data_IF_462872302666
#
_entry.id   IF_462872302666
#
_cell.length_a   1.000
_cell.length_b   1.000
_cell.length_c   1.000
_cell.angle_alpha   90.00
_cell.angle_beta   90.00
_cell.angle_gamma   90.00
#
_symmetry.space_group_name_H-M   'P 1'
#
loop_
_entity.id
_entity.type
_entity.pdbx_description
1 polymer ?
#
# COMPACT_ATOMS: atom_id res chain seq x y z
N UNK A 1 0.67 -21.26 13.32
CA UNK A 1 0.28 -20.98 14.80
C UNK A 1 -0.53 -19.94 14.47
N UNK A 2 -1.69 -19.57 14.26
CA UNK A 2 -2.61 -18.11 14.01
C UNK A 2 -3.29 -17.80 15.21
N UNK A 3 -2.79 -16.88 15.75
CA UNK A 3 -3.02 -15.75 17.22
C UNK A 3 -4.03 -14.83 16.57
N UNK A 4 -5.24 -15.64 17.03
CA UNK A 4 -6.35 -14.32 17.33
C UNK A 4 -6.28 -13.40 18.43
N UNK A 5 -6.28 -12.09 18.33
CA UNK A 5 -5.94 -11.04 19.31
C UNK A 5 -7.88 -10.17 19.01
N UNK A 6 -8.68 -10.57 20.03
CA UNK A 6 -9.62 -9.86 20.40
C UNK A 6 -9.40 -8.22 20.83
N UNK A 7 -9.86 -7.01 20.09
CA UNK A 7 -10.48 -5.61 20.61
C UNK A 7 -11.19 -5.50 20.11
N UNK A 8 -12.31 -5.62 20.82
CA UNK A 8 -13.68 -4.89 19.85
C UNK A 8 -13.93 -3.55 19.78
N UNK A 9 -14.21 -2.51 18.88
CA UNK A 9 -15.15 -1.71 19.01
C UNK A 9 -15.85 -1.55 17.29
N UNK A 10 -17.06 -1.34 17.49
CA UNK A 10 -18.10 -1.80 16.18
C UNK A 10 -17.97 -0.66 15.11
N UNK A 11 -17.53 -0.83 13.94
CA UNK A 11 -17.19 -0.66 12.60
C UNK A 11 -16.61 -1.58 11.63
N UNK A 12 -17.15 -1.66 10.52
CA UNK A 12 -16.89 -3.24 9.80
C UNK A 12 -15.52 -3.97 10.47
N UNK A 13 -15.59 -4.93 10.66
CA UNK A 13 -14.69 -5.46 11.53
C UNK A 13 -13.59 -5.85 10.75
N UNK A 14 -12.29 -4.85 10.36
CA UNK A 14 -11.28 -5.58 9.86
C UNK A 14 -10.14 -6.53 10.68
N UNK A 15 -10.50 -7.47 10.28
CA UNK A 15 -9.49 -8.55 11.39
C UNK A 15 -7.71 -8.51 11.05
N UNK A 16 -7.10 -8.10 12.36
CA UNK A 16 -5.69 -8.12 11.82
C UNK A 16 -5.44 -9.53 11.97
N UNK A 17 -4.47 -9.81 11.03
CA UNK A 17 -4.13 -11.32 11.53
C UNK A 17 -2.24 -11.27 11.43
N UNK A 18 -1.98 -12.21 12.32
CA UNK A 18 -0.48 -11.92 11.99
C UNK A 18 0.14 -12.86 11.33
N UNK A 19 0.66 -13.39 10.15
CA UNK A 19 1.29 -14.91 9.68
C UNK A 19 2.55 -14.50 9.89
N UNK A 20 3.05 -16.33 10.58
CA UNK A 20 4.31 -16.30 11.30
C UNK A 20 5.35 -16.37 9.80
N UNK A 21 5.81 -15.65 9.55
CA UNK A 21 6.90 -15.45 8.65
C UNK A 21 7.98 -14.59 8.74
N UNK A 22 8.87 -14.85 8.46
CA UNK A 22 10.19 -13.59 9.00
C UNK A 22 10.57 -13.02 8.55
N UNK A 23 10.12 -12.46 6.99
CA UNK A 23 10.01 -11.48 6.04
C UNK A 23 9.42 -10.66 6.42
N UNK A 24 9.05 -9.09 6.46
CA UNK A 24 8.49 -8.02 7.23
C UNK A 24 7.55 -7.79 5.71
N UNK A 25 6.42 -7.93 6.19
CA UNK A 25 5.09 -7.89 5.11
C UNK A 25 3.96 -7.94 5.73
N UNK A 26 3.28 -6.98 5.03
CA UNK A 26 1.89 -6.58 5.26
C UNK A 26 1.45 -6.54 3.89
N UNK A 27 -0.10 -7.13 3.92
CA UNK A 27 -0.87 -6.85 2.73
C UNK A 27 -2.30 -6.97 3.28
N UNK A 28 -3.11 -6.62 2.48
CA UNK A 28 -4.99 -6.26 2.91
C UNK A 28 -5.30 -7.72 1.90
N UNK A 29 -5.86 -8.17 2.50
CA UNK A 29 -6.94 -8.95 1.89
C UNK A 29 -8.44 -8.43 2.07
N UNK A 30 -9.21 -8.17 0.23
CA UNK A 30 -10.52 -7.73 -0.04
C UNK A 30 -11.07 -9.27 0.28
N UNK A 31 -12.78 -8.33 0.46
CA UNK A 31 -13.15 -9.83 0.85
C UNK A 31 -14.68 -8.89 1.24
N UNK A 32 -15.79 -9.98 1.71
CA UNK A 32 -16.63 -10.03 2.72
C UNK A 32 -16.58 -9.44 4.28
N UNK A 33 -15.08 -9.82 4.37
CA UNK A 33 -14.96 -10.09 6.40
C UNK A 33 -13.13 -9.68 5.20
N UNK A 34 -13.08 -8.09 5.02
CA UNK A 34 -11.24 -7.61 4.82
C UNK A 34 -10.54 -7.39 5.75
N UNK A 35 -9.15 -8.21 5.57
CA UNK A 35 -8.18 -8.34 6.60
C UNK A 35 -6.87 -7.85 6.30
N UNK A 36 -6.53 -7.04 7.33
CA UNK A 36 -4.97 -6.44 7.24
C UNK A 36 -4.32 -8.23 7.70
N UNK A 37 -3.29 -8.22 6.96
CA UNK A 37 -2.15 -9.26 7.58
C UNK A 37 -0.76 -8.93 7.38
N UNK A 38 0.14 -8.85 8.86
CA UNK A 38 1.21 -8.79 8.97
C UNK A 38 1.72 -9.63 9.62
N UNK A 39 3.51 -9.68 8.76
CA UNK A 39 4.16 -10.75 9.37
C UNK A 39 5.11 -10.83 11.18
N UNK A 40 5.37 -11.69 11.72
CA UNK A 40 5.83 -11.70 12.63
C UNK A 40 7.40 -11.08 12.37
N UNK A 41 7.87 -11.17 11.61
CA UNK A 41 9.29 -10.31 10.84
C UNK A 41 8.59 -8.64 11.06
N UNK A 42 7.84 -8.38 10.10
CA UNK A 42 7.31 -7.09 10.11
C UNK A 42 6.93 -6.56 11.78
N UNK A 43 6.00 -7.26 12.62
CA UNK A 43 5.77 -6.65 14.06
C UNK A 43 7.28 -6.76 15.13
N UNK A 44 8.37 -7.57 14.82
CA UNK A 44 9.33 -7.33 15.32
C UNK A 44 10.63 -6.16 14.90
N UNK A 45 10.49 -5.85 13.58
CA UNK A 45 11.15 -4.75 12.70
C UNK A 45 11.01 -3.86 13.78
N UNK A 46 9.02 -3.28 13.40
CA UNK A 46 8.92 -1.69 13.50
C UNK A 46 8.33 -1.81 14.96
N UNK A 47 8.73 -0.94 15.50
CA UNK A 47 7.84 0.15 16.73
C UNK A 47 6.85 0.20 16.66
N UNK A 48 5.92 0.06 17.54
CA UNK A 48 4.44 0.12 17.58
C UNK A 48 3.99 1.50 17.00
N UNK A 49 4.61 2.74 16.80
CA UNK A 49 3.99 3.56 16.74
C UNK A 49 3.98 3.54 14.88
N UNK A 50 5.47 2.62 14.65
CA UNK A 50 5.50 3.02 13.15
C UNK A 50 4.58 1.54 12.13
N UNK A 51 4.50 0.41 13.02
CA UNK A 51 3.66 -0.25 12.89
C UNK A 51 2.13 0.13 13.11
N UNK A 52 1.47 1.03 14.25
CA UNK A 52 0.18 1.50 13.91
C UNK A 52 0.13 2.52 12.14
N UNK A 53 1.33 3.06 12.22
CA UNK A 53 1.30 3.77 10.50
C UNK A 53 1.24 2.75 9.54
N UNK A 54 2.17 1.75 9.74
CA UNK A 54 1.55 1.03 8.68
C UNK A 54 0.20 -0.03 8.06
N UNK A 55 -0.46 -0.45 9.74
CA UNK A 55 -2.04 -0.59 10.01
C UNK A 55 -2.65 0.56 9.28
N UNK A 56 -2.41 1.78 9.29
CA UNK A 56 -3.56 2.77 8.74
C UNK A 56 -3.23 3.23 7.34
N UNK A 57 -2.16 2.99 6.54
CA UNK A 57 -2.09 2.58 5.60
C UNK A 57 -2.38 1.27 4.53
N UNK A 58 -2.64 0.16 5.14
CA UNK A 58 -3.03 -0.92 4.69
C UNK A 58 -4.76 -0.77 4.51
N UNK A 59 -5.60 0.31 5.49
CA UNK A 59 -6.55 0.11 6.22
C UNK A 59 -7.15 0.89 4.75
N UNK A 60 -6.25 2.05 4.52
CA UNK A 60 -6.57 2.87 3.57
C UNK A 60 -6.65 2.59 2.31
N UNK A 61 -5.99 1.29 1.91
CA UNK A 61 -5.80 1.20 0.59
C UNK A 61 -7.40 0.02 0.99
N UNK A 62 -8.03 -0.57 1.62
CA UNK A 62 -9.30 -1.30 2.11
C UNK A 62 -10.53 -0.36 1.75
N UNK A 63 -10.30 0.83 2.44
CA UNK A 63 -11.57 1.60 2.31
C UNK A 63 -12.29 2.76 1.19
N UNK A 64 -10.66 2.68 0.55
CA UNK A 64 -10.88 3.02 -0.56
C UNK A 64 -10.54 2.09 -1.88
N UNK A 65 -10.86 1.24 -1.56
CA UNK A 65 -10.71 -0.03 -2.65
C UNK A 65 -9.78 -0.03 -3.94
N UNK A 66 -8.86 0.56 -3.54
CA UNK A 66 -7.78 0.71 -4.14
C UNK A 66 -7.10 -0.39 -5.35
N UNK A 67 -7.30 -2.08 -4.73
CA UNK A 67 -7.58 -3.01 -5.42
C UNK A 67 -8.32 -2.98 -6.54
N UNK A 68 -9.97 -2.29 -6.74
CA UNK A 68 -10.65 -2.22 -7.94
C UNK A 68 -10.01 -1.14 -8.57
N UNK A 69 -9.39 -0.08 -8.34
CA UNK A 69 -9.27 0.87 -9.13
C UNK A 69 -7.97 1.03 -9.64
N UNK A 70 -6.97 -0.40 -9.69
CA UNK A 70 -5.79 -0.50 -10.03
C UNK A 70 -6.30 -1.83 -11.49
N UNK A 71 -7.03 -2.84 -10.85
CA UNK A 71 -7.32 -3.98 -11.91
C UNK A 71 -8.02 -3.62 -13.16
N UNK A 72 -8.81 -2.33 -13.57
CA UNK A 72 -8.67 -2.38 -14.86
C UNK A 72 -7.59 -2.18 -15.67
N UNK A 73 -6.50 -1.22 -14.80
CA UNK A 73 -5.08 -1.38 -15.44
C UNK A 73 -4.06 -1.96 -15.85
N UNK A 74 -3.99 -3.20 -14.58
CA UNK A 74 -3.51 -4.21 -15.24
C UNK A 74 -4.35 -5.16 -15.87
N UNK A 75 -5.64 -5.32 -16.20
CA UNK A 75 -6.51 -5.83 -17.07
C UNK A 75 -5.90 -5.77 -18.60
N UNK A 76 -5.78 -4.33 -18.87
CA UNK A 76 -5.44 -3.02 -19.69
C UNK A 76 -3.80 -3.72 -20.49
N UNK A 77 -2.68 -3.55 -18.99
CA UNK A 77 -1.45 -4.21 -19.22
C UNK A 77 -1.45 -5.33 -19.70
N UNK A 78 -1.84 -5.85 -19.61
CA UNK A 78 -1.94 -7.38 -20.20
C UNK A 78 -2.55 -7.72 -21.74
N UNK A 79 -3.67 -7.39 -21.83
CA UNK A 79 -4.70 -7.33 -22.81
C UNK A 79 -3.89 -6.06 -24.03
N UNK A 80 -3.54 -5.09 -23.23
CA UNK A 80 -2.82 -4.19 -24.51
C UNK A 80 -1.88 -3.49 -24.09
N UNK A 81 -0.68 -4.32 -23.56
CA UNK A 81 0.57 -3.57 -23.28
C UNK A 81 1.25 -3.60 -24.31
N UNK A 82 1.06 -3.64 -25.71
CA UNK A 82 1.80 -3.14 -26.93
C UNK A 82 1.32 -1.80 -27.16
N UNK A 83 0.45 -1.75 -26.59
CA UNK A 83 -0.09 0.17 -27.16
C UNK A 83 0.81 0.93 -26.29
N UNK A 84 1.37 2.10 -26.94
CA UNK A 84 2.95 2.76 -26.10
C UNK A 84 1.27 3.89 -25.19
N UNK A 85 1.95 3.56 -24.11
CA UNK A 85 1.29 4.31 -22.82
C UNK A 85 0.48 3.58 -21.88
N UNK A 86 -0.08 2.76 -21.92
CA UNK A 86 -0.80 1.54 -21.46
C UNK A 86 -0.10 1.31 -19.94
N UNK A 87 1.06 0.36 -20.40
CA UNK A 87 1.94 0.16 -18.97
C UNK A 87 2.48 1.35 -18.30
N UNK A 88 2.53 2.24 -19.08
CA UNK A 88 3.06 3.79 -18.00
C UNK A 88 1.81 4.08 -17.11
N UNK A 89 1.08 4.53 -17.90
CA UNK A 89 -0.54 4.84 -17.13
C UNK A 89 -0.73 3.90 -16.54
N UNK A 90 -0.54 2.09 -16.01
CA UNK A 90 -1.17 1.57 -14.71
C UNK A 90 0.22 1.87 -13.40
N UNK A 91 1.11 2.09 -14.10
CA UNK A 91 2.42 2.17 -13.18
C UNK A 91 1.97 3.70 -12.48
N UNK A 92 1.30 4.29 -13.17
CA UNK A 92 1.57 6.03 -12.45
C UNK A 92 0.11 5.65 -11.38
N UNK A 93 -1.07 4.91 -11.82
CA UNK A 93 -2.33 4.91 -11.28
C UNK A 93 -1.78 4.13 -9.90
N UNK A 94 -1.04 3.30 -9.99
CA UNK A 94 -0.16 2.08 -8.70
C UNK A 94 0.29 3.29 -7.72
N UNK A 95 1.34 3.69 -8.59
CA UNK A 95 2.13 5.02 -7.86
C UNK A 95 1.05 6.06 -7.08
N UNK A 96 0.32 6.45 -7.25
CA UNK A 96 -0.99 7.50 -7.30
C UNK A 96 -1.94 7.07 -5.76
N UNK A 97 -2.14 5.43 -6.11
CA UNK A 97 -2.96 5.06 -4.69
C UNK A 97 -2.04 4.69 -3.77
N UNK A 98 -0.87 4.61 -3.80
CA UNK A 98 0.18 4.52 -2.53
C UNK A 98 0.48 5.71 -2.56
N UNK A 99 0.52 6.86 -2.98
CA UNK A 99 0.33 8.17 -2.26
C UNK A 99 -0.57 8.66 -1.70
N UNK A 100 -1.79 8.14 -2.09
CA UNK A 100 -3.29 8.58 -1.47
C UNK A 100 -3.44 8.08 0.01
N UNK A 101 -3.09 6.68 -0.06
CA UNK A 101 -2.96 5.25 0.68
C UNK A 101 -1.65 6.17 2.23
N UNK A 102 -0.71 6.42 1.95
CA UNK A 102 0.23 7.53 2.85
C UNK A 102 -0.57 8.61 3.24
N UNK A 103 -0.62 9.82 2.30
CA UNK A 103 -1.17 10.78 2.82
C UNK A 103 -2.70 10.08 3.61
N UNK A 104 -3.26 9.43 3.82
CA UNK A 104 -4.54 9.30 5.08
C UNK A 104 -4.26 8.28 5.65
N UNK A 105 -2.80 7.43 5.81
CA UNK A 105 -2.38 6.96 7.20
C UNK A 105 -1.37 7.70 7.90
N UNK A 106 -0.45 8.82 7.47
CA UNK A 106 -0.18 10.13 8.11
C UNK A 106 -0.94 11.35 8.44
N UNK A 107 -2.34 11.24 8.05
CA UNK A 107 -3.36 12.22 8.72
C UNK A 107 -4.06 11.65 10.19
N UNK A 108 -3.78 10.00 10.04
CA UNK A 108 -4.21 9.22 11.65
C UNK A 108 -3.39 9.16 12.15
N UNK A 109 -1.64 9.51 12.28
CA UNK A 109 -0.42 8.81 12.38
C UNK A 109 0.43 10.14 12.97
N UNK A 110 1.49 9.38 12.11
CA UNK A 110 2.62 10.67 11.84
C UNK A 110 3.20 10.35 10.72
N UNK A 111 4.01 11.49 9.85
CA UNK A 111 4.81 11.40 8.54
C UNK A 111 5.69 11.06 8.97
N UNK A 112 6.70 11.22 10.17
CA UNK A 112 7.74 10.22 10.43
C UNK A 112 7.95 8.81 10.44
N UNK A 113 6.40 8.52 11.44
CA UNK A 113 6.66 6.92 11.51
C UNK A 113 6.34 6.30 10.65
N UNK A 114 5.63 6.70 9.86
CA UNK A 114 5.16 5.66 8.64
C UNK A 114 6.41 6.12 7.31
N UNK A 115 7.31 6.77 7.34
CA UNK A 115 8.36 6.96 6.44
C UNK A 115 9.34 6.12 6.86
N UNK A 116 9.44 6.57 8.84
CA UNK A 116 10.41 5.43 9.33
C UNK A 116 10.20 3.83 8.93
N UNK A 117 8.88 3.85 9.34
CA UNK A 117 8.31 2.09 8.78
C UNK A 117 8.61 1.92 7.57
N UNK A 118 8.45 2.52 6.28
CA UNK A 118 8.88 2.16 4.89
C UNK A 118 10.59 2.27 4.40
N UNK A 119 11.44 2.64 5.11
CA UNK A 119 12.44 3.06 5.19
C UNK A 119 12.69 1.93 5.62
N UNK A 120 13.18 0.97 6.72
CA UNK A 120 12.75 -0.04 7.26
C UNK A 120 12.65 -1.45 6.59
N UNK A 121 11.47 -1.26 6.31
CA UNK A 121 10.91 -2.62 5.26
C UNK A 121 12.26 -2.69 4.74
N UNK A 122 11.91 -1.80 3.59
CA UNK A 122 13.02 -1.32 2.09
C UNK A 122 14.25 -2.02 2.37
N UNK A 123 14.90 -1.62 3.97
CA UNK A 123 16.20 -2.09 4.11
C UNK A 123 16.25 -3.35 4.48
N UNK A 124 14.89 -3.93 5.11
CA UNK A 124 15.03 -5.73 5.71
C UNK A 124 15.26 -6.66 4.57
N UNK A 125 15.57 -6.32 3.06
CA UNK A 125 15.60 -7.25 2.31
C UNK A 125 14.35 -7.24 1.00
N UNK A 126 14.69 -8.11 0.56
CA UNK A 126 13.36 -7.97 -0.72
C UNK A 126 12.30 -9.03 -0.14
N UNK A 127 10.65 -8.48 0.18
CA UNK A 127 9.89 -8.90 0.52
C UNK A 127 9.57 -10.27 -0.50
N UNK A 128 9.56 -11.36 0.12
CA UNK A 128 9.16 -13.15 -1.05
C UNK A 128 8.01 -12.23 -1.86
N UNK A 129 8.64 -12.46 -3.54
CA UNK A 129 7.71 -11.78 -4.23
C UNK A 129 6.50 -12.17 -3.78
N UNK A 130 5.44 -11.33 -4.36
CA UNK A 130 4.00 -11.19 -4.13
C UNK A 130 4.49 -12.00 -5.45
N UNK A 131 3.15 -13.15 -5.65
CA UNK A 131 3.03 -13.99 -6.91
C UNK A 131 3.37 -12.77 -8.29
N UNK A 132 4.05 -12.98 -9.07
CA UNK A 132 5.02 -12.72 -10.13
C UNK A 132 4.06 -11.55 -10.76
N UNK A 133 4.13 -10.05 -10.69
CA UNK A 133 3.45 -9.03 -11.27
C UNK A 133 4.26 -9.05 -12.19
N UNK A 134 4.48 -9.20 -13.57
CA UNK A 134 4.94 -8.92 -14.99
C UNK A 134 6.34 -8.27 -14.70
N UNK A 135 7.63 -8.78 -14.81
CA UNK A 135 8.61 -7.80 -14.98
C UNK A 135 8.94 -6.34 -14.65
N UNK A 136 10.25 -5.89 -14.61
CA UNK A 136 11.30 -5.19 -13.30
C UNK A 136 10.76 -4.10 -12.63
N UNK A 137 10.20 -5.05 -11.71
CA UNK A 137 9.50 -4.66 -10.42
C UNK A 137 10.72 -3.94 -9.63
N UNK A 138 11.43 -4.74 -9.11
CA UNK A 138 12.62 -4.56 -8.23
C UNK A 138 13.47 -3.23 -8.35
N UNK A 139 13.61 -2.74 -9.34
CA UNK A 139 14.42 -1.01 -9.84
C UNK A 139 13.46 -0.34 -9.26
N UNK A 140 12.15 -0.28 -10.15
CA UNK A 140 10.72 0.61 -9.91
C UNK A 140 10.38 1.17 -8.52
N UNK A 141 10.79 -0.59 -7.45
CA UNK A 141 9.75 -0.44 -6.57
C UNK A 141 10.84 0.38 -5.20
N UNK A 142 12.33 -0.08 -5.53
CA UNK A 142 13.35 0.71 -4.55
C UNK A 142 13.07 2.43 -4.66
N UNK A 143 12.89 2.81 -5.96
CA UNK A 143 12.86 4.01 -6.51
C UNK A 143 11.79 4.34 -5.84
N UNK A 144 10.80 4.05 -5.86
CA UNK A 144 9.21 4.19 -5.36
C UNK A 144 9.54 4.21 -4.29
N UNK A 145 9.64 4.09 -3.50
CA UNK A 145 9.90 3.53 -2.17
C UNK A 145 10.47 4.83 -1.36
N UNK A 146 11.54 5.07 -1.96
CA UNK A 146 12.50 6.68 -1.48
C UNK A 146 11.93 7.62 -2.36
N UNK A 147 10.71 7.50 -2.85
CA UNK A 147 10.70 8.99 -3.33
C UNK A 147 9.09 9.31 -2.65
N UNK A 148 8.10 8.49 -1.88
CA UNK A 148 7.26 8.47 -0.93
C UNK A 148 7.92 8.55 0.53
N UNK A 149 9.36 8.41 0.47
CA UNK A 149 9.82 8.71 2.09
C UNK A 149 10.33 10.12 1.87
N UNK A 150 10.40 10.47 0.85
CA UNK A 150 11.30 12.07 0.30
C UNK A 150 9.68 12.54 0.98
N UNK A 151 8.54 12.28 -0.13
CA UNK A 151 7.67 12.98 0.20
C UNK A 151 6.94 13.36 1.13
N UNK A 152 7.01 12.13 2.04
CA UNK A 152 6.40 12.24 3.35
C UNK A 152 6.65 13.24 4.48
N UNK A 153 8.70 13.16 4.19
CA UNK A 153 9.63 14.22 4.84
C UNK A 153 9.48 15.95 4.66
N UNK A 154 8.88 15.88 3.25
CA UNK A 154 9.00 16.90 2.64
C UNK A 154 7.75 16.81 2.11
N UNK A 155 6.63 17.45 2.55
CA UNK A 155 4.98 17.19 1.96
C UNK A 155 4.84 18.25 0.68
N UNK A 156 4.91 18.26 0.05
CA UNK A 156 4.77 19.13 -1.55
C UNK A 156 3.41 18.43 -1.40
N UNK A 157 2.01 19.33 -1.33
CA UNK A 157 0.70 18.39 -1.49
C UNK A 157 0.59 18.76 -2.97
N UNK A 158 -0.34 17.29 -2.99
CA UNK A 158 -0.49 16.97 -4.09
C UNK A 158 -1.44 18.19 -5.35
N UNK A 159 -1.22 18.63 -5.80
CA UNK A 159 -1.84 19.58 -6.98
C UNK A 159 -3.15 19.35 -6.89
N UNK A 160 -4.17 20.39 -7.35
CA UNK A 160 -5.51 20.28 -7.71
C UNK A 160 -5.60 19.67 -8.44
N UNK A 161 -5.18 19.24 -9.68
CA UNK A 161 -5.34 18.90 -10.97
C UNK A 161 -4.65 16.93 -10.59
N UNK A 162 -3.94 16.48 -9.79
CA UNK A 162 -3.61 15.20 -9.44
C UNK A 162 -4.73 14.58 -8.63
N UNK A 163 -5.37 15.43 -7.55
CA UNK A 163 -6.28 14.65 -6.95
C UNK A 163 -7.79 14.52 -7.77
N UNK A 164 -7.32 15.90 -8.79
CA UNK A 164 -9.19 15.40 -9.72
C UNK A 164 -8.92 14.16 -10.55
N UNK A 165 -8.02 13.80 -11.13
CA UNK A 165 -7.85 13.07 -11.57
C UNK A 165 -7.46 11.64 -11.28
N UNK A 166 -7.57 11.43 -9.84
CA UNK A 166 -7.72 10.19 -9.48
C UNK A 166 -9.61 10.10 -8.91
N UNK A 167 -9.66 11.35 -8.77
CA UNK A 167 -11.15 11.27 -8.17
C UNK A 167 -12.13 11.09 -9.95
N UNK A 168 -11.65 11.70 -10.90
CA UNK A 168 -12.49 11.15 -12.27
C UNK A 168 -12.33 9.93 -12.34
N UNK A 169 -11.48 8.97 -11.78
CA UNK A 169 -11.28 7.82 -11.99
C UNK A 169 -12.25 7.26 -11.64
N UNK A 170 -12.30 7.58 -10.66
CA UNK A 170 -12.80 6.81 -9.16
C UNK A 170 -14.42 6.75 -9.24
N UNK A 171 -14.85 8.00 -10.11
CA UNK A 171 -16.98 8.20 -10.58
C UNK A 171 -16.93 7.34 -12.05
N UNK A 172 -15.93 6.88 -12.53
CA UNK A 172 -16.63 6.49 -14.25
C UNK A 172 -16.24 4.62 -13.44
N UNK A 173 -15.86 4.24 -12.44
CA UNK A 173 -16.68 2.53 -12.40
C UNK A 173 -17.50 2.61 -11.62
#
# INVERSE_FOLDING_TARGET
TVRSGAGARQGTRQELRILDHRAAIAYTLPGWHSRVVLSAGLVELLGEQELTAVIEHERAHLRARHDLLVLPFQAWAVALGWVPGVRPAGASVAELTEMLADDVAAARTSRSDLASALAKVALSGPAPAAPERLGDAQAIGATAVTDRVRRLLDPHPLSRWEIAAVSAVSILL
#
